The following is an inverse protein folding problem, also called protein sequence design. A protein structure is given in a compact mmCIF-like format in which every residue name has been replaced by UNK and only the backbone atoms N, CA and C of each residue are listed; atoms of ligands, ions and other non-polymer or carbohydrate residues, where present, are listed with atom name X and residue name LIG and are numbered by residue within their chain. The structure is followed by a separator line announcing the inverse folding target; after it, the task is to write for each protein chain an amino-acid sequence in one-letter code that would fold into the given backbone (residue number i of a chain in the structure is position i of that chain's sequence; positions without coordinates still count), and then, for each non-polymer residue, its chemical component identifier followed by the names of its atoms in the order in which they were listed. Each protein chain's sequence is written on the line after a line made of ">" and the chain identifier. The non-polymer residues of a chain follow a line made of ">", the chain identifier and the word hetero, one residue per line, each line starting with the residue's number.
data_IF_825985826720
#
_entry.id   IF_825985826720
#
_cell.length_a   1.000
_cell.length_b   1.000
_cell.length_c   1.000
_cell.angle_alpha   90.00
_cell.angle_beta   90.00
_cell.angle_gamma   90.00
#
_symmetry.space_group_name_H-M   'P 1'
#
loop_
_entity.id
_entity.type
_entity.pdbx_description
1 polymer ?
#
# COMPACT_ATOMS: atom_id res chain seq x y z
N UNK A 1 -6.40 11.13 7.27
CA UNK A 1 -5.70 12.40 7.99
C UNK A 1 -4.15 11.65 7.66
N UNK A 2 -3.00 11.90 7.52
CA UNK A 2 -1.52 11.95 8.05
C UNK A 2 -0.91 12.93 8.15
N UNK A 3 -0.01 12.25 9.42
CA UNK A 3 0.71 13.69 9.99
C UNK A 3 2.49 13.11 10.41
N UNK A 4 3.17 13.88 9.66
CA UNK A 4 5.10 13.47 9.81
C UNK A 4 5.39 13.69 10.78
N UNK A 5 6.36 13.19 11.51
CA UNK A 5 7.48 13.74 12.45
C UNK A 5 8.52 13.12 12.28
N UNK A 6 9.41 13.71 12.93
CA UNK A 6 11.19 13.56 12.64
C UNK A 6 11.63 13.70 11.68
N UNK A 7 11.49 15.15 11.07
CA UNK A 7 12.45 15.24 9.41
C UNK A 7 11.59 13.97 8.39
N UNK A 8 10.19 13.62 8.59
CA UNK A 8 9.43 12.74 8.21
C UNK A 8 9.66 11.48 7.80
N UNK A 9 10.22 10.88 9.09
CA UNK A 9 10.79 9.47 9.10
C UNK A 9 9.85 8.56 9.98
N UNK A 10 9.22 9.55 10.53
CA UNK A 10 7.29 8.63 11.01
C UNK A 10 6.82 9.04 10.55
N UNK A 11 5.60 8.46 10.60
CA UNK A 11 4.32 9.47 9.93
C UNK A 11 2.81 8.44 10.56
N UNK A 12 2.36 8.96 11.00
CA UNK A 12 0.47 8.39 12.00
C UNK A 12 -0.50 9.05 10.87
N UNK A 13 -1.13 7.61 10.33
CA UNK A 13 -2.36 8.04 9.65
C UNK A 13 -3.94 7.53 10.43
N UNK A 14 -4.95 8.26 10.05
CA UNK A 14 -6.41 7.51 10.31
C UNK A 14 -7.44 8.12 8.73
N UNK A 15 -7.19 6.52 8.71
CA UNK A 15 -8.29 6.51 7.26
C UNK A 15 -9.92 5.97 8.24
N UNK A 16 -10.90 6.67 7.22
CA UNK A 16 -12.07 5.68 7.70
C UNK A 16 -12.86 6.70 6.62
N UNK A 17 -14.00 5.76 6.47
CA UNK A 17 -15.51 5.92 5.42
C UNK A 17 -16.23 4.74 5.88
N UNK A 18 -17.26 5.08 4.85
CA UNK A 18 -18.57 3.86 4.84
C UNK A 18 -18.67 3.50 3.30
N UNK A 19 -18.60 2.23 3.42
CA UNK A 19 -18.73 1.50 1.97
C UNK A 19 -20.32 0.49 2.32
N UNK A 20 -21.03 0.82 1.07
CA UNK A 20 -22.36 -0.29 0.97
C UNK A 20 -22.23 -1.15 -0.22
N UNK A 21 -22.40 -2.62 0.20
CA UNK A 21 -22.60 -3.80 -0.69
C UNK A 21 -24.14 -3.88 -0.74
N UNK A 22 -24.11 -3.68 -2.34
CA UNK A 22 -24.99 -4.28 -3.41
C UNK A 22 -25.01 -5.81 -3.98
N UNK A 23 -25.34 -6.26 -3.77
CA UNK A 23 -25.74 -7.85 -4.82
C UNK A 23 -26.35 -7.93 -5.24
N UNK A 24 -26.90 -8.21 -6.85
CA UNK A 24 -27.45 -8.94 -7.31
C UNK A 24 -27.79 -10.25 -7.76
N UNK A 25 -28.78 -10.94 -7.99
CA UNK A 25 -28.32 -12.30 -8.13
C UNK A 25 -29.58 -12.64 -8.75
N UNK A 26 -30.09 -13.39 -9.84
CA UNK A 26 -30.96 -13.01 -11.00
C UNK A 26 -31.78 -14.43 -10.56
N UNK A 27 -31.66 -15.54 -9.91
CA UNK A 27 -32.08 -17.07 -9.99
C UNK A 27 -32.82 -16.68 -9.07
N UNK A 28 -33.23 -15.93 -8.11
CA UNK A 28 -34.73 -16.15 -7.12
C UNK A 28 -35.25 -15.11 -6.63
N UNK A 29 -36.42 -14.57 -6.31
CA UNK A 29 -37.00 -13.36 -6.13
C UNK A 29 -36.31 -12.81 -4.94
N UNK A 30 -35.98 -11.14 -5.50
CA UNK A 30 -35.51 -10.32 -4.57
C UNK A 30 -34.49 -9.93 -3.53
N UNK A 31 -33.04 -11.19 -3.23
CA UNK A 31 -32.85 -10.56 -2.27
C UNK A 31 -31.71 -9.64 -2.34
N UNK A 32 -31.64 -8.35 -2.05
CA UNK A 32 -30.77 -7.13 -1.83
C UNK A 32 -30.11 -7.16 -0.55
N UNK A 33 -29.04 -7.43 -0.51
CA UNK A 33 -28.58 -8.03 0.88
C UNK A 33 -27.37 -6.46 0.73
N UNK A 34 -28.04 -5.29 2.03
CA UNK A 34 -27.85 -4.02 2.04
C UNK A 34 -26.99 -4.13 3.20
N UNK A 35 -25.77 -4.33 3.09
CA UNK A 35 -24.98 -4.09 4.00
C UNK A 35 -24.16 -3.03 3.88
N UNK A 36 -24.03 -2.44 5.24
CA UNK A 36 -23.45 -1.19 5.67
C UNK A 36 -22.06 -1.10 6.87
N UNK A 37 -21.37 -1.11 5.84
CA UNK A 37 -19.66 -1.30 6.59
C UNK A 37 -18.99 0.35 6.73
N UNK A 38 -18.84 0.49 8.40
CA UNK A 38 -17.93 1.41 8.58
C UNK A 38 -16.55 1.08 8.68
N UNK A 39 -15.74 1.68 7.65
CA UNK A 39 -14.39 1.24 7.77
C UNK A 39 -13.24 2.62 8.63
N UNK A 40 -12.61 1.86 9.64
CA UNK A 40 -11.94 2.83 10.51
C UNK A 40 -10.22 1.91 10.35
N UNK A 41 -9.28 2.73 10.02
CA UNK A 41 -7.72 2.16 10.62
C UNK A 41 -6.91 3.26 10.69
N UNK A 42 -6.40 2.66 12.01
CA UNK A 42 -5.45 3.81 12.40
C UNK A 42 -3.75 3.25 11.93
N UNK A 43 -2.77 3.61 11.44
CA UNK A 43 -1.45 3.49 11.33
C UNK A 43 -0.42 4.26 11.65
N UNK A 44 0.55 3.17 11.42
CA UNK A 44 1.85 4.00 11.89
C UNK A 44 3.28 3.42 11.24
N UNK A 45 3.79 3.94 10.51
CA UNK A 45 4.84 3.88 9.92
C UNK A 45 6.48 4.35 10.41
N UNK A 46 7.52 4.21 10.00
CA UNK A 46 9.08 4.50 10.40
C UNK A 46 9.88 4.06 9.44
N UNK A 47 10.06 4.85 8.98
CA UNK A 47 11.68 4.71 7.69
C UNK A 47 13.12 4.52 8.71
N UNK A 48 13.68 3.73 8.91
CA UNK A 48 14.97 3.55 8.79
C UNK A 48 16.32 4.01 7.80
N UNK A 49 16.49 5.42 7.52
CA UNK A 49 16.96 5.88 7.04
C UNK A 49 18.28 5.07 6.43
N UNK A 50 18.88 4.67 7.12
CA UNK A 50 21.04 3.96 6.85
C UNK A 50 20.27 2.57 6.17
N UNK A 51 19.16 2.09 6.13
CA UNK A 51 19.54 0.89 5.46
C UNK A 51 17.77 0.95 4.75
N UNK A 52 17.29 2.01 4.42
CA UNK A 52 15.93 2.57 3.46
C UNK A 52 14.78 1.77 3.81
N UNK A 53 14.62 1.29 5.02
CA UNK A 53 13.98 0.37 5.70
C UNK A 53 12.45 0.88 6.43
N UNK A 54 11.65 0.40 5.92
CA UNK A 54 10.50 0.94 6.27
C UNK A 54 9.76 0.04 7.29
N UNK A 55 8.83 0.02 7.94
CA UNK A 55 8.48 -0.36 9.18
C UNK A 55 6.94 0.05 8.99
N UNK A 56 5.60 -0.67 8.93
CA UNK A 56 4.47 -0.07 8.99
C UNK A 56 3.01 -1.05 9.95
N UNK A 57 2.56 -0.44 10.73
CA UNK A 57 1.41 -0.96 11.28
C UNK A 57 0.58 -0.54 11.20
N UNK A 58 -0.67 -0.92 10.80
CA UNK A 58 -2.15 -0.89 10.60
C UNK A 58 -2.89 -1.56 11.85
N UNK A 59 -3.91 -1.04 12.15
CA UNK A 59 -4.88 -1.66 12.70
C UNK A 59 -6.41 -0.64 12.84
N UNK A 60 -7.35 -1.78 13.21
CA UNK A 60 -8.86 -1.23 13.24
C UNK A 60 -10.20 -2.02 12.28
N UNK A 61 -10.83 -1.62 11.76
CA UNK A 61 -12.06 -1.97 11.24
C UNK A 61 -11.18 -1.98 9.54
N UNK A 62 -11.35 -3.18 9.03
CA UNK A 62 -11.36 -3.07 7.57
C UNK A 62 -12.56 -3.39 6.83
N UNK A 63 -12.43 -3.85 5.33
CA UNK A 63 -13.75 -3.71 4.95
C UNK A 63 -14.55 -4.88 5.11
N UNK A 64 -16.24 -4.63 5.45
CA UNK A 64 -16.91 -5.74 5.57
C UNK A 64 -16.62 -6.23 7.21
N UNK A 65 -16.49 -5.19 7.99
CA UNK A 65 -16.52 -5.18 9.57
C UNK A 65 -15.53 -5.85 9.59
N UNK A 66 -14.33 -6.17 9.53
CA UNK A 66 -12.89 -6.94 9.71
C UNK A 66 -11.92 -6.40 10.81
N UNK A 67 -12.22 -7.00 11.81
CA UNK A 67 -10.82 -5.94 12.74
C UNK A 67 -9.86 -7.16 12.63
N UNK A 68 -8.67 -6.01 12.57
CA UNK A 68 -7.76 -6.64 11.99
C UNK A 68 -6.25 -6.21 12.31
N UNK A 69 -5.08 -6.51 12.49
CA UNK A 69 -3.94 -5.94 12.08
C UNK A 69 -3.36 -6.18 11.16
N UNK A 70 -2.51 -5.52 10.38
CA UNK A 70 -1.22 -5.36 9.38
C UNK A 70 -0.01 -5.21 9.72
N UNK A 71 1.12 -5.84 9.42
CA UNK A 71 1.97 -5.09 9.79
C UNK A 71 3.29 -5.27 8.61
N UNK A 72 3.81 -4.24 7.53
CA UNK A 72 4.85 -4.45 6.87
C UNK A 72 6.13 -4.02 6.86
N UNK A 73 6.89 -4.30 6.50
CA UNK A 73 8.44 -4.63 6.65
C UNK A 73 8.87 -4.52 4.92
N UNK A 74 9.14 -3.39 4.35
CA UNK A 74 9.75 -2.84 3.23
C UNK A 74 11.41 -2.43 2.86
N UNK A 75 11.74 -2.86 2.43
CA UNK A 75 13.56 -2.65 2.11
C UNK A 75 13.61 -2.04 0.74
N UNK A 76 13.91 -0.80 0.17
CA UNK A 76 14.07 -0.28 -0.79
C UNK A 76 15.29 -0.21 -1.41
N UNK A 77 15.73 -0.55 -2.52
CA UNK A 77 16.85 -0.68 -3.26
C UNK A 77 16.64 -0.10 -4.48
N UNK A 78 16.82 1.60 -3.97
CA UNK A 78 16.91 2.35 -5.78
C UNK A 78 15.44 2.18 -6.10
N UNK A 79 14.78 1.75 -6.70
CA UNK A 79 13.99 1.95 -7.16
C UNK A 79 13.10 0.61 -7.33
N UNK A 80 13.97 -0.14 -6.79
CA UNK A 80 13.61 -1.90 -6.54
C UNK A 80 12.71 -1.60 -5.39
N UNK A 81 11.69 -2.37 -5.03
CA UNK A 81 11.31 -2.67 -3.44
C UNK A 81 11.24 -3.77 -3.38
N UNK A 82 11.28 -4.42 -2.06
CA UNK A 82 10.83 -5.52 -1.28
C UNK A 82 10.08 -5.63 -0.36
N UNK A 83 9.06 -6.17 0.10
CA UNK A 83 8.34 -5.89 1.31
C UNK A 83 7.43 -7.27 1.57
N UNK A 84 7.56 -7.54 3.02
CA UNK A 84 6.82 -8.55 3.48
C UNK A 84 5.67 -8.23 4.45
N UNK A 85 4.34 -8.44 4.81
CA UNK A 85 3.64 -7.94 5.29
C UNK A 85 3.31 -9.81 6.24
N UNK A 86 2.41 -9.43 7.78
CA UNK A 86 1.74 -10.18 8.14
C UNK A 86 0.49 -9.38 8.40
N UNK A 87 -0.37 -10.75 8.84
CA UNK A 87 -2.01 -10.00 9.46
C UNK A 87 -2.47 -10.62 10.24
N UNK A 88 -3.41 -10.52 10.86
CA UNK A 88 -3.81 -11.20 11.94
C UNK A 88 -5.18 -10.45 12.00
N UNK A 89 -6.67 -11.45 12.01
CA UNK A 89 -7.92 -10.96 12.61
C UNK A 89 -8.24 -11.21 13.98
N UNK A 90 -9.30 -10.72 14.33
CA UNK A 90 -9.89 -11.10 15.53
C UNK A 90 -10.31 -12.10 15.82
N UNK A 91 -11.04 -12.71 14.28
CA UNK A 91 -11.30 -14.76 14.30
C UNK A 91 -9.90 -15.45 14.37
N UNK A 92 -8.26 -14.85 14.59
CA UNK A 92 -7.12 -15.63 14.43
C UNK A 92 -7.02 -15.87 13.44
N UNK A 93 -7.34 -15.20 12.18
CA UNK A 93 -6.56 -16.11 11.11
C UNK A 93 -5.32 -15.15 10.85
N UNK A 94 -4.32 -16.00 10.95
CA UNK A 94 -2.86 -15.40 10.21
C UNK A 94 -2.75 -15.81 8.62
N UNK A 95 -2.60 -14.79 8.13
CA UNK A 95 -2.15 -14.65 6.41
C UNK A 95 -0.82 -13.79 6.84
N UNK A 96 0.16 -13.75 5.32
CA UNK A 96 1.25 -13.16 5.24
C UNK A 96 1.67 -13.60 3.64
N UNK A 97 2.33 -12.39 3.70
CA UNK A 97 3.41 -12.94 2.03
C UNK A 97 4.42 -11.66 1.86
N UNK A 98 4.72 -11.45 0.67
CA UNK A 98 5.74 -10.82 -0.12
C UNK A 98 5.46 -10.02 -0.91
N UNK A 99 5.78 -8.62 -1.05
CA UNK A 99 5.16 -7.82 -2.47
C UNK A 99 6.39 -7.32 -2.83
N UNK A 100 6.56 -6.85 -4.41
CA UNK A 100 7.63 -6.79 -5.61
C UNK A 100 7.36 -5.60 -5.74
N UNK A 101 7.94 -4.77 -5.97
CA UNK A 101 7.90 -3.39 -7.15
C UNK A 101 8.65 -3.50 -7.85
N UNK A 102 8.81 -3.85 -9.42
CA UNK A 102 10.46 -3.79 -10.16
C UNK A 102 9.76 -2.76 -10.79
N UNK A 103 10.75 -1.81 -11.02
CA UNK A 103 10.67 -0.63 -12.62
C UNK A 103 10.56 -1.89 -13.57
N UNK A 104 9.89 -0.95 -14.70
CA UNK A 104 9.97 -1.66 -15.99
C UNK A 104 10.84 -0.51 -16.80
N UNK A 105 11.39 -1.26 -17.54
CA UNK A 105 12.28 -0.43 -18.58
C UNK A 105 11.33 -0.23 -19.75
N UNK A 106 11.65 0.96 -20.54
CA UNK A 106 12.50 2.11 -20.51
C UNK A 106 11.94 3.03 -19.72
N UNK A 107 12.65 3.65 -18.87
CA UNK A 107 12.24 4.76 -18.04
C UNK A 107 12.20 5.92 -17.93
N UNK A 108 12.00 6.22 -19.42
CA UNK A 108 11.81 7.86 -20.08
C UNK A 108 11.00 7.49 -21.28
N UNK A 109 9.72 8.29 -21.39
CA UNK A 109 8.51 8.39 -22.07
C UNK A 109 9.06 8.28 -23.61
N UNK A 110 8.63 6.71 -23.80
CA UNK A 110 8.75 7.03 -25.69
C UNK A 110 7.78 7.95 -26.78
N UNK A 111 8.78 8.85 -27.20
CA UNK A 111 8.01 10.21 -28.13
C UNK A 111 8.09 9.52 -29.41
N UNK A 112 7.17 9.77 -30.28
CA UNK A 112 7.08 9.35 -31.65
C UNK A 112 6.14 10.54 -32.59
N UNK A 113 7.15 11.24 -32.61
CA UNK A 113 6.32 13.00 -33.25
C UNK A 113 5.35 13.40 -32.30
N UNK A 114 3.88 13.17 -32.57
CA UNK A 114 2.44 13.74 -31.55
C UNK A 114 1.95 12.80 -30.44
N UNK A 115 2.38 11.35 -30.50
CA UNK A 115 2.39 10.50 -29.77
C UNK A 115 3.50 10.55 -28.53
N UNK A 116 2.85 10.26 -27.54
CA UNK A 116 3.15 9.90 -25.87
C UNK A 116 2.75 8.68 -25.23
N UNK A 117 3.84 7.58 -25.31
CA UNK A 117 3.29 6.38 -24.66
C UNK A 117 3.89 6.75 -23.58
N UNK A 118 3.47 6.04 -22.51
CA UNK A 118 4.00 6.19 -20.76
C UNK A 118 3.00 4.55 -20.80
N UNK A 119 4.16 4.00 -20.23
CA UNK A 119 4.17 2.74 -18.86
C UNK A 119 4.07 3.13 -18.06
N UNK A 120 3.62 1.96 -17.39
CA UNK A 120 3.84 1.72 -15.65
C UNK A 120 5.28 2.31 -15.01
N UNK A 121 5.40 2.86 -14.29
CA UNK A 121 6.39 2.79 -13.95
C UNK A 121 7.13 1.60 -13.23
N UNK A 122 5.96 1.07 -12.73
CA UNK A 122 7.07 -0.27 -11.81
C UNK A 122 5.72 -1.42 -13.04
N UNK A 123 6.13 -2.49 -12.40
CA UNK A 123 5.78 -3.83 -12.28
C UNK A 123 5.32 -3.94 -10.47
N UNK A 124 4.27 -4.39 -10.38
CA UNK A 124 4.16 -4.51 -8.35
C UNK A 124 3.64 -5.93 -8.49
N UNK A 125 3.93 -6.57 -7.60
CA UNK A 125 3.36 -8.13 -7.35
C UNK A 125 2.92 -8.13 -5.73
N UNK A 126 2.16 -8.64 -5.37
CA UNK A 126 1.37 -8.71 -3.40
C UNK A 126 1.21 -10.65 -3.69
N UNK A 127 2.37 -10.98 -3.06
CA UNK A 127 1.92 -11.99 -3.22
C UNK A 127 1.01 -13.28 -1.69
N UNK A 128 0.00 -13.79 -1.44
CA UNK A 128 -0.23 -14.38 -0.09
C UNK A 128 -0.02 -15.63 -0.33
N UNK A 129 0.16 -16.40 1.41
CA UNK A 129 0.22 -17.33 1.59
C UNK A 129 -0.93 -18.25 1.65
N UNK A 130 -1.96 -17.43 1.96
CA UNK A 130 -3.62 -17.96 1.92
C UNK A 130 -4.09 -17.50 0.98
N UNK A 131 -5.61 -17.95 0.04
CA UNK A 131 -6.06 -16.95 -0.81
C UNK A 131 -6.81 -16.08 -0.37
N UNK A 132 -7.50 -15.69 -1.13
CA UNK A 132 -8.64 -14.20 -0.88
C UNK A 132 -9.54 -13.74 0.68
N UNK A 133 -8.58 -14.16 1.46
CA UNK A 133 -9.10 -13.66 2.77
C UNK A 133 -9.58 -12.30 2.81
N UNK A 134 -11.12 -11.89 2.91
CA UNK A 134 -11.46 -10.44 2.91
C UNK A 134 -11.27 -9.69 4.23
N UNK A 135 -10.64 -10.54 4.97
CA UNK A 135 -9.59 -10.41 6.44
C UNK A 135 -8.79 -8.48 5.88
N UNK A 136 -8.46 -8.52 5.26
CA UNK A 136 -7.60 -7.02 5.67
C UNK A 136 -7.82 -6.61 3.91
N UNK A 137 -8.67 -6.17 3.55
CA UNK A 137 -9.70 -5.63 2.21
C UNK A 137 -9.54 -4.04 2.99
N UNK A 138 -8.35 -3.02 2.18
CA UNK A 138 -9.18 -1.85 2.14
C UNK A 138 -9.39 -0.90 1.04
N UNK A 139 -10.19 -0.02 1.18
CA UNK A 139 -10.01 0.71 -0.16
C UNK A 139 -9.16 1.94 -0.29
N UNK A 140 -8.79 2.10 -1.21
CA UNK A 140 -7.44 3.47 -1.55
C UNK A 140 -8.39 4.14 -2.60
N UNK A 141 -8.33 5.54 -1.62
CA UNK A 141 -9.38 6.68 -2.34
C UNK A 141 -8.05 7.52 -3.72
N UNK A 142 -7.04 6.44 -3.65
CA UNK A 142 -6.04 7.03 -4.37
C UNK A 142 -5.34 8.16 -4.27
N UNK A 143 -4.56 8.16 -2.68
CA UNK A 143 -3.67 9.56 -2.77
C UNK A 143 -2.38 8.32 -2.86
N UNK A 144 -2.05 9.10 -4.17
CA UNK A 144 -0.49 8.56 -5.33
C UNK A 144 0.54 9.44 -3.91
N UNK A 145 0.47 10.51 -3.22
CA UNK A 145 0.59 11.42 -3.14
C UNK A 145 2.48 10.64 -1.88
N UNK A 146 1.64 9.51 -1.01
CA UNK A 146 2.26 9.10 -0.43
C UNK A 146 3.67 8.08 -0.84
N UNK A 147 3.22 7.32 -1.98
CA UNK A 147 4.00 6.68 -2.73
C UNK A 147 5.11 7.22 -3.44
N UNK A 148 4.88 8.33 -3.84
CA UNK A 148 5.79 9.54 -4.54
C UNK A 148 6.56 9.97 -3.14
N UNK A 149 6.39 10.36 -1.74
CA UNK A 149 7.08 11.10 -1.03
C UNK A 149 8.13 9.82 -0.52
N UNK A 150 7.45 8.53 -0.39
CA UNK A 150 8.70 7.33 -0.20
C UNK A 150 9.72 7.09 -0.88
N UNK A 151 9.04 7.31 -2.40
CA UNK A 151 10.13 7.86 -3.81
C UNK A 151 10.96 8.91 -3.82
N UNK A 152 10.33 9.61 -2.95
CA UNK A 152 11.32 10.83 -2.96
C UNK A 152 11.82 11.23 -1.95
N UNK A 153 11.78 10.48 -0.76
CA UNK A 153 12.54 10.84 0.13
C UNK A 153 13.85 11.36 0.25
N UNK A 154 14.33 12.79 1.10
CA UNK A 154 15.46 13.75 0.51
C UNK A 154 16.58 12.96 1.05
N UNK A 155 16.77 12.21 2.08
CA UNK A 155 17.90 11.38 2.26
C UNK A 155 18.26 10.40 1.24
N UNK A 156 16.93 9.59 0.62
CA UNK A 156 17.05 8.59 -0.90
C UNK A 156 18.02 9.54 -1.92
N UNK A 157 17.72 10.54 -2.04
CA UNK A 157 18.25 11.48 -3.34
C UNK A 157 19.90 12.15 -2.55
N UNK A 158 19.84 12.37 -1.42
CA UNK A 158 21.76 12.89 -1.14
C UNK A 158 22.09 11.66 -1.10
N UNK A 159 21.80 10.25 -1.02
CA UNK A 159 22.65 9.23 -1.15
C UNK A 159 22.97 9.27 -2.51
N UNK A 160 22.16 9.07 -3.58
CA UNK A 160 22.59 9.03 -4.77
C UNK A 160 23.22 10.38 -5.55
N UNK A 161 22.92 11.60 -4.85
CA UNK A 161 23.53 11.98 -5.60
C UNK A 161 25.36 12.29 -5.19
N UNK A 162 24.96 11.98 -4.08
CA UNK A 162 27.19 11.77 -3.26
C UNK A 162 27.43 10.90 -4.66
N UNK A 163 26.33 9.49 -4.85
CA UNK A 163 27.02 8.14 -5.09
C UNK A 163 27.38 8.84 -6.98
N UNK A 164 26.70 9.78 -7.36
CA UNK A 164 27.01 9.84 -8.85
C UNK A 164 28.27 11.22 -9.05
N UNK A 165 28.65 11.80 -8.03
CA UNK A 165 29.39 12.74 -7.46
C UNK A 165 30.93 12.56 -7.29
N UNK A 166 31.22 11.04 -7.25
CA UNK A 166 32.48 10.18 -7.02
C UNK A 166 31.95 8.75 -7.76
#
# INVERSE_FOLDING_TARGET
>A
MRKYFGEGNFSLSLNTGYTVYKSFSPKLIEYFEDDNYFTGIVSAEYRYCPYDLTFGVKAGNFLYNNIAARFDLLRQFGELKIGFFATVTKSSDFNGGFNFSIPLPPGKYMRIKYLRVRQSKDFSLEYRAKGFSKSVGTYDTGSQLYNILMEYNADFFKKRLIKELF
#
